data_IF_008454375000
#
_entry.id   IF_008454375000
#
_cell.length_a   1.000
_cell.length_b   1.000
_cell.length_c   1.000
_cell.angle_alpha   90.00
_cell.angle_beta   90.00
_cell.angle_gamma   90.00
#
_symmetry.space_group_name_H-M   'P 1'
#
loop_
_entity.id
_entity.type
_entity.pdbx_description
1 polymer ?
#
# COMPACT_ATOMS: atom_id res chain seq x y z
N UNK A 1 -38.31 4.44 -25.07
CA UNK A 1 -37.26 4.16 -25.22
C UNK A 1 -37.31 2.62 -23.66
N UNK A 2 -37.34 1.17 -24.29
CA UNK A 2 -37.55 0.75 -23.49
C UNK A 2 -36.77 0.17 -21.99
N UNK A 3 -37.17 -0.71 -21.46
CA UNK A 3 -36.61 -0.60 -20.36
C UNK A 3 -35.48 -1.74 -19.94
N UNK A 4 -35.72 -2.34 -20.90
CA UNK A 4 -34.46 -3.63 -21.14
C UNK A 4 -33.24 -2.63 -21.69
N UNK A 5 -33.50 -2.20 -22.88
CA UNK A 5 -32.58 -1.00 -23.42
C UNK A 5 -31.63 -0.40 -22.49
N UNK A 6 -32.33 0.54 -21.84
CA UNK A 6 -31.99 1.13 -20.95
C UNK A 6 -31.09 0.68 -19.57
N UNK A 7 -31.35 -0.73 -19.37
CA UNK A 7 -30.59 -1.43 -18.52
C UNK A 7 -29.69 -1.85 -18.95
N UNK A 8 -29.72 -2.07 -20.13
CA UNK A 8 -28.72 -2.90 -21.08
C UNK A 8 -27.25 -1.57 -21.15
N UNK A 9 -27.64 -0.03 -21.53
CA UNK A 9 -26.37 0.53 -21.35
C UNK A 9 -25.76 0.76 -19.99
N UNK A 10 -27.14 0.71 -18.54
CA UNK A 10 -26.59 0.91 -17.58
C UNK A 10 -25.47 0.06 -17.21
N UNK A 11 -25.65 -1.08 -17.82
CA UNK A 11 -25.30 -2.21 -17.54
C UNK A 11 -23.48 -2.01 -18.01
N UNK A 12 -23.67 -1.74 -18.95
CA UNK A 12 -22.15 -1.50 -20.29
C UNK A 12 -21.35 -0.50 -18.79
N UNK A 13 -22.31 0.40 -18.94
CA UNK A 13 -21.55 1.83 -18.21
C UNK A 13 -20.91 1.19 -16.68
N UNK A 14 -21.46 0.70 -16.04
CA UNK A 14 -21.37 0.01 -14.92
C UNK A 14 -20.03 -1.06 -15.42
N UNK A 15 -19.56 -1.84 -16.05
CA UNK A 15 -18.83 -2.67 -15.64
C UNK A 15 -17.69 -2.11 -16.60
N UNK A 16 -17.62 -1.11 -17.86
CA UNK A 16 -16.48 0.03 -17.78
C UNK A 16 -15.83 0.74 -16.83
N UNK A 17 -16.99 0.75 -15.49
CA UNK A 17 -16.42 1.48 -14.60
C UNK A 17 -15.61 0.95 -13.25
N UNK A 18 -16.14 -0.58 -13.58
CA UNK A 18 -15.69 -1.75 -12.59
C UNK A 18 -14.25 -2.33 -13.13
N UNK A 19 -14.34 -2.53 -14.12
CA UNK A 19 -12.53 -2.98 -14.98
C UNK A 19 -11.98 -1.21 -14.75
N UNK A 20 -12.21 0.30 -14.73
CA UNK A 20 -11.38 0.49 -14.65
C UNK A 20 -11.01 0.72 -13.19
N UNK A 21 -11.53 0.58 -11.97
CA UNK A 21 -10.92 0.72 -10.51
C UNK A 21 -10.34 -0.78 -10.66
N UNK A 22 -10.92 -1.95 -11.22
CA UNK A 22 -9.62 -3.15 -11.29
C UNK A 22 -8.48 -2.70 -12.11
N UNK A 23 -7.95 -1.83 -12.80
CA UNK A 23 -7.02 -1.42 -13.20
C UNK A 23 -6.33 -0.48 -12.04
N UNK A 24 -7.15 0.48 -11.85
CA UNK A 24 -6.91 1.28 -10.63
C UNK A 24 -6.21 0.99 -9.07
N UNK A 25 -6.80 -0.37 -8.56
CA UNK A 25 -6.38 -1.25 -7.81
C UNK A 25 -5.20 -1.73 -7.79
N UNK A 26 -5.08 -2.42 -9.33
CA UNK A 26 -3.57 -3.19 -9.40
C UNK A 26 -2.47 -2.34 -9.42
N UNK A 27 -2.86 -1.11 -9.85
CA UNK A 27 -1.63 0.25 -9.99
C UNK A 27 -1.15 0.59 -8.43
N UNK A 28 -2.38 0.36 -7.54
CA UNK A 28 -2.09 0.72 -5.88
C UNK A 28 -1.45 -0.51 -5.35
N UNK A 29 -1.94 -1.53 -5.60
CA UNK A 29 -0.91 -2.78 -5.02
C UNK A 29 0.48 -2.90 -5.60
N UNK A 30 1.00 -2.49 -6.58
CA UNK A 30 1.97 -2.28 -7.19
C UNK A 30 2.86 -0.76 -6.63
N UNK A 31 1.97 -0.30 -6.16
CA UNK A 31 2.86 0.99 -5.36
C UNK A 31 3.43 0.70 -4.16
N UNK A 32 2.25 -0.04 -3.58
CA UNK A 32 2.46 -0.49 -2.06
C UNK A 32 3.52 -1.69 -1.96
N UNK A 33 3.23 -2.56 -2.77
CA UNK A 33 4.40 -3.68 -3.22
C UNK A 33 6.19 -3.14 -3.25
N UNK A 34 6.15 -2.01 -4.23
CA UNK A 34 7.17 -0.93 -4.39
C UNK A 34 7.94 -0.61 -2.83
N UNK A 35 6.55 -0.08 -2.06
CA UNK A 35 7.11 0.62 -0.83
C UNK A 35 7.42 -0.22 0.04
N UNK A 36 6.82 -1.51 0.46
CA UNK A 36 6.80 -2.61 1.27
C UNK A 36 8.54 -2.97 1.18
N UNK A 37 9.07 -3.14 -0.24
CA UNK A 37 10.39 -3.16 -0.48
C UNK A 37 11.24 -2.17 -0.14
N UNK A 38 10.89 -1.60 -0.81
CA UNK A 38 12.10 0.39 0.20
C UNK A 38 11.86 0.33 1.57
N UNK A 39 10.70 -0.08 2.48
CA UNK A 39 10.38 -0.08 3.18
C UNK A 39 11.96 -1.28 4.48
N UNK A 40 11.81 -2.28 3.43
CA UNK A 40 12.81 -3.56 4.06
C UNK A 40 13.97 -3.32 4.09
N UNK A 41 14.70 -2.52 2.53
CA UNK A 41 15.78 -2.19 2.45
C UNK A 41 16.02 -0.86 3.96
N UNK A 42 15.70 -0.26 3.89
CA UNK A 42 15.58 1.18 4.62
C UNK A 42 15.49 0.41 6.52
N UNK A 43 14.96 -0.26 6.27
CA UNK A 43 14.95 -1.34 7.51
C UNK A 43 16.11 -2.15 7.99
N UNK A 44 16.99 -3.08 6.98
CA UNK A 44 18.45 -3.65 6.67
C UNK A 44 19.55 -2.58 7.09
N UNK A 45 19.47 -1.30 6.17
CA UNK A 45 20.19 -0.31 6.18
C UNK A 45 20.23 0.69 7.51
N UNK A 46 18.97 0.31 7.97
CA UNK A 46 18.66 1.31 9.94
C UNK A 46 19.66 0.25 10.90
N UNK A 47 19.59 -1.10 10.18
CA UNK A 47 19.94 -2.67 11.63
C UNK A 47 21.70 -2.03 11.24
N UNK A 48 22.33 -1.99 9.85
CA UNK A 48 23.75 -1.89 9.60
C UNK A 48 24.21 -0.72 10.15
N UNK A 49 23.82 0.55 9.80
CA UNK A 49 24.02 1.30 10.72
C UNK A 49 24.18 1.57 12.16
N UNK A 50 23.13 0.76 12.90
CA UNK A 50 23.13 0.66 14.15
C UNK A 50 24.30 -0.06 14.95
N UNK A 51 24.36 -1.48 14.19
CA UNK A 51 25.51 -2.16 14.26
C UNK A 51 27.01 -1.69 14.45
N UNK A 52 27.08 -0.44 13.22
CA UNK A 52 28.28 0.07 12.72
C UNK A 52 28.44 1.59 13.77
N UNK A 53 27.41 1.98 14.61
CA UNK A 53 27.32 3.24 15.71
C UNK A 53 27.85 2.29 17.05
N UNK A 54 27.31 1.24 17.44
CA UNK A 54 27.29 0.57 18.10
C UNK A 54 29.04 -0.21 18.56
N UNK A 55 29.53 -0.98 17.34
CA UNK A 55 30.85 -0.88 17.38
C UNK A 55 31.51 0.33 17.11
N UNK A 56 31.58 1.92 17.28
CA UNK A 56 32.25 2.63 17.85
C UNK A 56 32.17 3.24 18.74
N UNK A 57 31.33 2.72 19.69
CA UNK A 57 30.70 2.91 20.87
C UNK A 57 31.96 3.85 21.52
N UNK A 58 32.59 4.67 21.80
CA UNK A 58 33.12 4.85 23.22
C UNK A 58 33.56 4.06 24.08
N UNK A 59 32.18 3.48 25.00
CA UNK A 59 32.61 2.60 26.28
C UNK A 59 32.71 1.38 25.82
N UNK A 60 33.44 0.80 24.72
CA UNK A 60 34.27 0.09 24.55
C UNK A 60 35.89 0.35 24.51
N UNK A 61 36.02 1.55 24.59
CA UNK A 61 37.24 2.20 24.87
C UNK A 61 37.50 1.97 26.21
N UNK A 62 36.34 2.48 26.85
CA UNK A 62 36.91 2.32 28.77
C UNK A 62 36.38 1.50 29.73
N UNK A 63 37.12 0.37 29.02
CA UNK A 63 37.03 -1.31 29.93
C UNK A 63 37.95 -1.11 30.82
N UNK A 64 38.13 -1.83 32.17
CA UNK A 64 38.58 -1.76 33.40
C UNK A 64 40.45 -1.85 33.02
N UNK A 65 41.42 -1.57 33.49
CA UNK A 65 42.47 -1.51 32.95
C UNK A 65 43.22 -1.62 31.42
N UNK A 66 42.49 -0.21 30.77
CA UNK A 66 43.39 0.28 29.65
C UNK A 66 43.37 1.33 30.40
N UNK A 67 44.58 2.25 29.53
CA UNK A 67 44.99 3.30 29.52
C UNK A 67 45.10 4.12 27.70
N UNK A 68 43.99 5.07 28.42
CA UNK A 68 43.99 5.98 27.01
C UNK A 68 44.01 7.21 27.12
N UNK A 69 44.97 8.10 26.16
CA UNK A 69 45.08 9.21 26.02
C UNK A 69 43.34 10.18 26.02
N UNK A 70 43.49 11.24 26.20
CA UNK A 70 42.31 12.32 26.26
C UNK A 70 42.24 12.47 24.71
N UNK A 71 43.25 12.61 23.54
CA UNK A 71 42.62 12.62 22.45
C UNK A 71 42.25 11.43 21.63
N UNK A 72 42.47 10.33 22.67
CA UNK A 72 42.14 9.10 21.49
C UNK A 72 40.61 8.56 21.88
N UNK A 73 40.46 9.11 23.15
CA UNK A 73 38.68 9.36 23.84
C UNK A 73 38.07 10.32 23.02
N UNK A 74 38.56 11.86 23.00
CA UNK A 74 37.69 12.21 22.12
C UNK A 74 37.77 12.08 20.49
N UNK A 75 38.67 11.96 20.21
CA UNK A 75 38.48 11.17 18.75
C UNK A 75 37.17 10.05 18.22
N UNK A 76 37.28 8.98 19.39
CA UNK A 76 36.34 7.77 19.61
C UNK A 76 34.73 9.03 20.05
N UNK A 77 34.91 9.65 20.80
CA UNK A 77 33.44 10.29 20.66
C UNK A 77 32.77 11.29 19.50
N UNK A 78 33.86 11.63 18.81
CA UNK A 78 33.48 12.10 17.18
C UNK A 78 33.09 11.40 16.48
N UNK A 79 33.92 9.86 16.50
CA UNK A 79 33.68 9.06 15.48
C UNK A 79 31.90 8.74 15.93
N UNK A 80 31.62 8.85 17.31
CA UNK A 80 30.68 7.82 17.38
C UNK A 80 29.65 9.15 16.98
N UNK A 81 29.96 9.89 17.62
CA UNK A 81 28.47 11.24 17.13
C UNK A 81 28.15 11.28 15.24
N UNK A 82 29.18 11.07 14.76
CA UNK A 82 28.83 11.09 13.62
C UNK A 82 28.08 9.41 13.11
N UNK A 83 28.66 8.29 13.59
CA UNK A 83 27.77 6.99 13.39
C UNK A 83 25.95 7.21 14.18
N UNK A 84 25.96 8.25 15.08
CA UNK A 84 24.37 8.31 15.61
C UNK A 84 24.12 9.47 14.88
N UNK A 85 24.59 10.07 14.02
CA UNK A 85 24.27 10.90 12.98
C UNK A 85 23.66 10.40 11.71
N UNK A 86 24.50 9.20 11.49
CA UNK A 86 24.12 8.47 10.26
C UNK A 86 22.94 7.84 10.43
N UNK A 87 22.56 6.93 11.21
CA UNK A 87 21.77 6.13 12.28
C UNK A 87 20.24 7.39 11.93
N UNK A 88 20.63 8.31 12.73
CA UNK A 88 19.32 9.24 13.00
C UNK A 88 18.36 9.52 11.60
N UNK A 89 19.81 9.80 10.27
CA UNK A 89 18.83 10.35 8.93
C UNK A 89 18.88 9.16 8.39
N UNK A 90 18.93 7.93 8.69
CA UNK A 90 18.36 6.64 8.20
C UNK A 90 17.27 6.44 8.72
N UNK A 91 17.03 6.65 9.94
CA UNK A 91 16.09 6.13 11.34
C UNK A 91 14.12 6.82 10.25
N UNK A 92 14.89 8.40 10.19
CA UNK A 92 14.03 9.41 9.37
C UNK A 92 13.44 9.26 8.26
N UNK A 93 14.32 8.74 7.20
CA UNK A 93 14.08 8.07 6.00
C UNK A 93 13.55 6.81 6.08
N UNK A 94 13.41 5.80 7.44
CA UNK A 94 12.56 4.90 7.14
C UNK A 94 11.12 4.94 8.22
N UNK A 95 11.25 5.64 8.77
CA UNK A 95 9.68 6.45 9.02
C UNK A 95 8.64 6.79 8.37
N UNK A 96 9.58 8.04 7.01
CA UNK A 96 8.99 8.16 5.99
C UNK A 96 8.20 7.23 5.07
N UNK A 97 9.33 6.64 4.71
CA UNK A 97 8.49 4.91 4.13
C UNK A 97 7.85 4.22 4.85
N UNK A 98 7.77 4.12 5.77
CA UNK A 98 6.48 3.78 6.76
C UNK A 98 5.30 4.16 6.79
N UNK A 99 5.34 5.76 6.80
CA UNK A 99 4.08 6.36 6.77
C UNK A 99 3.85 6.20 5.40
N UNK A 100 4.31 6.39 4.44
CA UNK A 100 4.01 5.90 2.87
C UNK A 100 3.14 4.83 2.58
N UNK A 101 3.72 3.60 3.31
CA UNK A 101 3.80 2.02 3.22
C UNK A 101 1.71 2.50 4.40
N UNK A 102 2.03 2.83 5.44
CA UNK A 102 0.97 2.20 5.61
C UNK A 102 -0.38 3.65 5.28
N UNK A 103 -0.16 4.69 4.68
CA UNK A 103 -1.05 5.48 3.96
C UNK A 103 -1.60 4.52 2.57
N UNK A 104 -0.61 4.36 2.33
CA UNK A 104 -0.49 2.99 0.88
C UNK A 104 -1.30 1.94 0.96
N UNK A 105 -1.53 1.16 2.17
CA UNK A 105 -2.66 -0.13 2.68
C UNK A 105 -3.84 0.76 3.20
N UNK A 106 -3.78 1.66 3.41
CA UNK A 106 -5.16 2.13 3.70
C UNK A 106 -6.08 2.77 2.51
N UNK A 107 -5.67 3.43 1.18
CA UNK A 107 -5.43 3.24 0.11
C UNK A 107 -6.43 2.09 -0.45
N UNK A 108 -5.35 1.17 -0.63
CA UNK A 108 -5.99 -0.43 -1.29
C UNK A 108 -7.22 -1.08 -0.70
N UNK A 109 -6.97 -1.08 0.61
CA UNK A 109 -8.46 -1.34 1.36
C UNK A 109 -9.57 -0.69 1.16
N UNK A 110 -9.55 0.84 0.83
CA UNK A 110 -10.33 1.85 0.79
C UNK A 110 -11.00 1.22 -0.47
N UNK A 111 -10.41 1.27 -1.53
CA UNK A 111 -10.65 1.09 -3.45
C UNK A 111 -11.33 -0.61 -3.57
N UNK A 112 -10.58 -1.69 -2.44
CA UNK A 112 -10.93 -2.77 -2.61
C UNK A 112 -12.60 -3.26 -2.18
N UNK A 113 -12.85 -2.28 -1.05
CA UNK A 113 -14.21 -2.04 -0.54
C UNK A 113 -14.96 -1.43 -1.51
N UNK A 114 -14.62 -0.76 -2.41
CA UNK A 114 -15.37 0.17 -3.44
C UNK A 114 -15.74 -0.26 -4.16
N UNK A 115 -14.57 -1.55 -5.09
CA UNK A 115 -14.27 -1.76 -6.28
C UNK A 115 -15.41 -3.16 -5.73
N UNK A 116 -15.44 -3.87 -4.66
CA UNK A 116 -16.73 -5.00 -4.24
C UNK A 116 -17.90 -4.78 -4.43
N UNK A 117 -17.98 -3.28 -3.64
CA UNK A 117 -19.32 -2.25 -3.68
C UNK A 117 -20.06 -2.18 -5.29
N UNK A 118 -18.77 -1.81 -5.66
CA UNK A 118 -19.46 -2.12 -7.82
C UNK A 118 -19.75 -3.32 -8.09
N UNK A 119 -19.02 -4.16 -7.83
CA UNK A 119 -19.28 -5.35 -8.54
C UNK A 119 -20.82 -6.20 -7.98
N UNK A 120 -20.99 -5.71 -6.91
CA UNK A 120 -22.16 -6.30 -5.87
C UNK A 120 -23.28 -5.24 -6.78
N UNK A 121 -23.35 -4.22 -7.27
CA UNK A 121 -24.21 -3.16 -7.68
C UNK A 121 -24.19 -3.85 -9.44
N UNK A 122 -23.23 -4.01 -10.38
CA UNK A 122 -22.98 -4.54 -11.60
C UNK A 122 -24.23 -5.79 -11.34
N UNK A 123 -24.14 -6.87 -10.36
CA UNK A 123 -24.42 -8.67 -10.10
C UNK A 123 -26.39 -7.89 -10.27
N UNK A 124 -26.34 -7.18 -9.31
CA UNK A 124 -27.86 -6.34 -9.44
C UNK A 124 -28.81 -5.90 -10.33
N UNK A 125 -27.50 -6.11 -11.53
CA UNK A 125 -28.25 -4.57 -12.41
C UNK A 125 -28.32 -6.17 -13.54
N UNK A 126 -27.62 -6.92 -13.30
CA UNK A 126 -27.44 -8.11 -14.49
C UNK A 126 -29.23 -8.64 -14.02
N UNK A 127 -29.18 -9.30 -12.46
CA UNK A 127 -30.63 -9.83 -12.24
C UNK A 127 -31.67 -8.92 -12.63
N UNK A 128 -31.69 -7.76 -12.35
CA UNK A 128 -32.94 -6.74 -12.81
C UNK A 128 -33.16 -6.85 -14.21
N UNK A 129 -31.57 -7.35 -15.09
CA UNK A 129 -32.16 -7.36 -16.65
C UNK A 129 -32.46 -8.47 -16.60
N UNK A 130 -32.08 -9.61 -16.12
CA UNK A 130 -32.76 -10.77 -16.86
C UNK A 130 -33.99 -10.97 -16.18
N UNK A 131 -34.92 -10.67 -15.46
CA UNK A 131 -35.97 -10.35 -14.77
C UNK A 131 -36.54 -9.85 -16.13
N UNK A 132 -36.28 -8.76 -16.75
CA UNK A 132 -37.05 -7.65 -17.16
C UNK A 132 -37.01 -8.61 -18.47
N UNK A 133 -36.13 -9.12 -19.34
CA UNK A 133 -36.43 -9.92 -20.38
C UNK A 133 -36.83 -10.89 -20.33
N UNK A 134 -37.16 -12.07 -19.03
CA UNK A 134 -38.39 -13.08 -18.59
C UNK A 134 -39.89 -12.26 -18.93
N UNK A 135 -39.75 -11.51 -18.32
CA UNK A 135 -41.30 -10.54 -18.25
C UNK A 135 -41.65 -10.32 -19.70
N UNK A 136 -41.10 -9.76 -20.27
CA UNK A 136 -40.95 -9.32 -22.02
C UNK A 136 -41.42 -10.48 -23.06
N UNK A 137 -40.76 -11.59 -22.77
CA UNK A 137 -40.74 -12.86 -23.54
C UNK A 137 -42.45 -13.35 -22.54
N UNK A 138 -42.89 -13.59 -21.60
CA UNK A 138 -44.00 -13.54 -21.25
C UNK A 138 -45.09 -13.04 -21.83
N UNK A 139 -44.85 -12.26 -21.96
CA UNK A 139 -46.03 -11.11 -22.54
C UNK A 139 -46.49 -11.36 -23.61
N UNK A 140 -45.59 -11.63 -24.86
CA UNK A 140 -45.48 -11.74 -26.09
C UNK A 140 -46.32 -13.31 -26.96
N UNK A 141 -45.92 -13.97 -25.26
CA UNK A 141 -46.80 -15.40 -25.57
C UNK A 141 -48.11 -15.40 -25.13
N UNK A 142 -48.31 -14.45 -24.37
CA UNK A 142 -49.66 -14.29 -23.90
C UNK A 142 -50.31 -13.65 -25.34
N UNK A 143 -49.93 -12.66 -25.88
CA UNK A 143 -50.41 -12.13 -26.79
C UNK A 143 -50.66 -12.94 -28.14
N UNK A 144 -50.22 -14.27 -28.31
CA UNK A 144 -50.42 -15.10 -29.79
C UNK A 144 -51.07 -16.20 -29.53
N UNK A 145 -51.62 -16.43 -27.89
CA UNK A 145 -52.59 -17.45 -27.87
C UNK A 145 -54.70 -16.66 -27.84
#
# INVERSE_FOLDING_TARGET
MDNVTAFKKLLQIRNMRVDGMSRQLAALRRRQDAIAAELEMAEREHGAAADRADAVSPTRLLQPGMLISGEQLHASHQEAALARAEVAGIDERRQRVALEHRAGTTRVEKMEEAHSSAIRIVRRTECVLEELEERTFESVEDLER
#
